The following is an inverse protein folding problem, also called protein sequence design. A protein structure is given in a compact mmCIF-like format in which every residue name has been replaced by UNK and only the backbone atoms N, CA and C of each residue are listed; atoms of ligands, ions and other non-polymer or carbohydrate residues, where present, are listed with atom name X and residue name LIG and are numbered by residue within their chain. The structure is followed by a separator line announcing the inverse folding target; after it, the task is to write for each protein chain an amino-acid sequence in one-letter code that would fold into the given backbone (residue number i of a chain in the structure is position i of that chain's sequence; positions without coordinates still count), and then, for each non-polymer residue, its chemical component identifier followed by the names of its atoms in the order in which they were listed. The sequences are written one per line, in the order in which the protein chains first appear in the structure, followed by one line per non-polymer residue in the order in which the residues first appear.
data_IF_955779615927
#
_entry.id   IF_955779615927
#
_cell.length_a   1.000
_cell.length_b   1.000
_cell.length_c   1.000
_cell.angle_alpha   90.00
_cell.angle_beta   90.00
_cell.angle_gamma   90.00
#
_symmetry.space_group_name_H-M   'P 1'
#
loop_
_entity.id
_entity.type
_entity.pdbx_description
1 polymer ?
#
# COMPACT_ATOMS: atom_id res chain seq x y z
N UNK A 1 1.08 4.77 3.11
CA UNK A 1 0.01 4.84 4.65
C UNK A 1 1.31 5.05 5.95
N UNK A 2 0.12 5.49 6.66
CA UNK A 2 1.12 5.47 8.27
C UNK A 2 1.26 4.32 8.96
N UNK A 3 2.75 4.23 9.34
CA UNK A 3 2.55 2.90 10.19
C UNK A 3 3.06 3.12 11.71
N UNK A 4 3.59 2.19 12.42
CA UNK A 4 3.75 2.25 13.94
C UNK A 4 5.65 3.98 13.90
N UNK A 5 6.46 4.15 13.01
CA UNK A 5 7.21 4.47 12.41
C UNK A 5 7.68 5.31 11.44
N UNK A 6 7.03 5.38 11.24
CA UNK A 6 6.26 6.28 9.68
C UNK A 6 5.39 7.24 9.32
N UNK A 7 5.15 8.36 9.06
CA UNK A 7 4.00 8.97 8.68
C UNK A 7 3.30 8.40 7.60
N UNK A 8 1.89 8.93 7.09
CA UNK A 8 1.30 9.00 5.50
C UNK A 8 0.27 9.23 5.48
N UNK A 9 -0.29 9.71 4.21
CA UNK A 9 -1.33 10.57 4.41
C UNK A 9 -2.59 9.31 4.41
N UNK A 10 -2.07 8.10 4.20
CA UNK A 10 -3.09 7.32 3.98
C UNK A 10 -3.33 6.71 2.59
N UNK A 11 -4.48 6.21 2.01
CA UNK A 11 -4.83 5.85 0.70
C UNK A 11 -5.49 7.59 0.02
N UNK A 12 -4.56 7.96 -1.07
CA UNK A 12 -4.66 9.45 -1.60
C UNK A 12 -5.42 9.24 -2.86
N UNK A 13 -4.96 7.78 -4.29
CA UNK A 13 -5.34 8.13 -5.69
C UNK A 13 -5.23 6.63 -6.13
N UNK A 14 -5.96 6.65 -6.67
CA UNK A 14 -5.79 5.20 -7.78
C UNK A 14 -5.18 5.47 -9.34
N UNK A 15 -4.81 4.91 -9.90
CA UNK A 15 -4.19 4.83 -11.20
C UNK A 15 -3.77 3.39 -12.22
N UNK A 16 -3.44 3.90 -12.87
CA UNK A 16 -2.65 2.78 -13.82
C UNK A 16 -1.29 3.04 -14.26
N UNK A 17 -0.34 1.81 -13.80
CA UNK A 17 0.99 2.15 -14.20
C UNK A 17 1.27 1.64 -15.56
N UNK A 18 2.00 2.92 -16.02
CA UNK A 18 2.06 3.43 -17.28
C UNK A 18 4.02 3.02 -17.89
N UNK A 19 4.45 2.74 -16.59
CA UNK A 19 6.12 2.28 -17.19
C UNK A 19 6.54 1.55 -15.42
N UNK A 20 6.95 0.56 -15.87
CA UNK A 20 7.98 -0.26 -15.04
C UNK A 20 9.38 -0.47 -15.26
N UNK A 21 10.03 0.41 -14.52
CA UNK A 21 11.85 -0.09 -14.96
C UNK A 21 12.62 -0.22 -13.76
N UNK A 22 13.66 -1.41 -13.89
CA UNK A 22 14.36 -1.68 -13.10
C UNK A 22 15.52 -0.35 -12.41
N UNK A 23 15.68 -0.11 -10.85
CA UNK A 23 16.41 0.86 -10.78
C UNK A 23 17.85 0.05 -10.28
N UNK A 24 19.17 0.79 -9.89
CA UNK A 24 20.23 0.39 -9.51
C UNK A 24 19.57 -0.08 -8.24
N UNK A 25 20.43 -1.03 -7.19
CA UNK A 25 20.37 -1.46 -5.75
C UNK A 25 21.28 -0.18 -5.34
N UNK A 26 21.19 0.25 -3.97
CA UNK A 26 22.02 1.08 -3.30
C UNK A 26 23.67 0.15 -2.95
N UNK A 27 24.59 0.71 -3.21
CA UNK A 27 26.11 0.44 -3.10
C UNK A 27 26.29 0.17 -1.76
N UNK A 28 26.95 -0.32 -1.09
CA UNK A 28 27.16 -0.85 0.81
C UNK A 28 25.61 -1.43 1.14
N UNK A 29 24.86 -1.94 0.66
CA UNK A 29 23.54 -2.38 0.88
C UNK A 29 24.16 -4.08 0.56
N UNK A 30 24.23 -4.84 1.95
CA UNK A 30 24.44 -6.28 1.74
C UNK A 30 23.30 -7.01 1.15
N UNK A 31 22.17 -6.89 1.78
CA UNK A 31 20.79 -7.36 1.88
C UNK A 31 19.94 -5.96 1.03
N UNK A 32 19.48 -6.25 0.12
CA UNK A 32 18.65 -5.55 -0.63
C UNK A 32 16.93 -5.98 -1.56
N UNK A 33 16.05 -5.95 -1.33
CA UNK A 33 15.12 -5.92 -2.15
C UNK A 33 15.17 -5.45 -3.97
N UNK A 34 14.72 -6.02 -4.37
CA UNK A 34 14.42 -5.42 -5.89
C UNK A 34 13.92 -3.68 -5.90
N UNK A 35 14.64 -3.46 -6.66
CA UNK A 35 14.04 -1.59 -6.30
C UNK A 35 13.47 -1.01 -8.14
N UNK A 36 12.14 -0.33 -8.25
CA UNK A 36 11.86 -0.20 -9.54
C UNK A 36 11.27 0.91 -9.14
N UNK A 37 11.30 1.78 -10.54
CA UNK A 37 10.71 2.72 -10.80
C UNK A 37 9.48 2.64 -11.14
N UNK A 38 8.29 3.74 -11.12
CA UNK A 38 6.84 3.53 -11.42
C UNK A 38 6.59 4.64 -12.21
N UNK A 39 5.81 4.83 -13.06
CA UNK A 39 5.19 5.89 -13.24
C UNK A 39 3.60 5.48 -13.86
N UNK A 40 2.44 6.31 -12.93
CA UNK A 40 1.48 6.09 -12.49
C UNK A 40 0.61 7.20 -13.48
N UNK A 41 -0.23 6.80 -14.37
CA UNK A 41 -1.32 7.60 -14.60
C UNK A 41 -2.24 7.88 -13.58
N UNK A 42 -2.46 8.48 -12.58
CA UNK A 42 -3.61 9.19 -11.66
C UNK A 42 -4.96 9.03 -12.69
N UNK A 43 -5.73 8.03 -11.70
CA UNK A 43 -7.46 7.76 -13.14
C UNK A 43 -8.46 8.14 -11.35
N UNK A 44 -8.22 8.68 -10.47
CA UNK A 44 -8.98 8.92 -9.18
C UNK A 44 -8.22 9.77 -8.05
N UNK A 45 -8.32 10.17 -7.16
CA UNK A 45 -8.55 10.86 -5.64
C UNK A 45 -9.54 10.10 -4.94
N UNK A 46 -8.59 9.68 -3.78
CA UNK A 46 -9.31 9.32 -2.63
C UNK A 46 -10.55 10.05 -2.25
N UNK A 47 -12.29 9.88 -2.26
CA UNK A 47 -12.93 10.38 -1.80
C UNK A 47 -13.48 10.45 0.02
N UNK A 48 -12.84 9.30 0.34
CA UNK A 48 -12.41 9.57 1.88
C UNK A 48 -11.60 8.56 2.41
N UNK A 49 -11.06 8.75 3.39
CA UNK A 49 -9.98 8.86 4.64
C UNK A 49 -9.97 7.33 4.42
N UNK A 50 -8.76 6.56 4.10
CA UNK A 50 -8.35 5.38 4.65
C UNK A 50 -6.69 5.42 5.07
N UNK A 51 -6.29 5.53 6.15
CA UNK A 51 -4.98 5.58 6.84
C UNK A 51 -5.13 4.61 8.09
N UNK A 52 -4.18 4.73 9.11
CA UNK A 52 -3.74 4.10 9.96
C UNK A 52 -5.23 4.10 11.08
N UNK A 53 -5.36 5.22 10.88
CA UNK A 53 -6.87 5.40 12.29
C UNK A 53 -7.89 4.57 11.61
N UNK A 54 -8.32 4.25 10.63
CA UNK A 54 -9.13 3.31 10.22
C UNK A 54 -8.65 1.70 10.21
N UNK A 55 -7.51 1.38 10.20
CA UNK A 55 -7.16 0.38 9.56
C UNK A 55 -6.53 -0.63 10.69
N UNK A 56 -6.01 -0.22 12.08
CA UNK A 56 -5.51 -0.08 13.05
C UNK A 56 -6.54 -0.97 14.02
N UNK A 57 -7.77 -1.21 13.97
CA UNK A 57 -9.11 -1.78 14.28
C UNK A 57 -9.16 -3.42 14.11
N UNK A 58 -8.42 -3.36 12.70
CA UNK A 58 -8.46 -4.79 11.78
C UNK A 58 -7.41 -5.91 12.25
N UNK A 59 -7.32 -5.73 13.53
CA UNK A 59 -6.71 -7.02 14.12
C UNK A 59 -6.74 -8.50 14.06
N UNK A 60 -7.92 -8.89 13.65
CA UNK A 60 -8.35 -10.44 14.13
C UNK A 60 -8.19 -11.11 12.46
N UNK A 61 -7.03 -11.90 12.47
CA UNK A 61 -6.29 -12.12 11.28
C UNK A 61 -7.06 -13.35 10.84
N UNK A 62 -7.77 -13.82 11.56
CA UNK A 62 -8.39 -14.93 10.78
C UNK A 62 -10.34 -14.39 10.12
N UNK A 63 -10.35 -13.17 10.36
CA UNK A 63 -11.74 -12.87 9.76
C UNK A 63 -12.07 -12.84 7.98
N UNK A 64 -10.96 -13.15 7.29
CA UNK A 64 -10.75 -12.72 5.91
C UNK A 64 -11.02 -11.59 5.49
N UNK A 65 -11.27 -10.55 6.06
CA UNK A 65 -11.80 -9.02 5.97
C UNK A 65 -10.82 -8.59 4.80
N UNK A 66 -11.19 -7.47 4.10
CA UNK A 66 -10.17 -6.68 2.84
C UNK A 66 -9.45 -6.06 4.28
N UNK A 67 -9.80 -5.35 4.86
CA UNK A 67 -9.20 -4.17 5.98
C UNK A 67 -8.24 -5.23 6.64
N UNK A 68 -8.34 -6.15 7.09
CA UNK A 68 -7.35 -7.21 8.12
C UNK A 68 -6.09 -7.19 6.93
N UNK A 69 -6.35 -7.52 5.81
CA UNK A 69 -5.17 -7.61 5.01
C UNK A 69 -4.54 -6.39 4.29
N UNK A 70 -5.50 -5.25 4.34
CA UNK A 70 -4.63 -3.89 4.13
C UNK A 70 -3.82 -3.37 5.41
N UNK A 71 -4.24 -3.62 6.82
CA UNK A 71 -3.80 -3.22 8.35
C UNK A 71 -2.79 -4.15 8.21
N UNK A 72 -2.67 -5.32 7.70
CA UNK A 72 -1.14 -6.24 7.59
C UNK A 72 -0.15 -6.06 6.87
N UNK A 73 -0.78 -5.53 5.34
CA UNK A 73 0.40 -5.21 4.88
C UNK A 73 0.49 -3.66 4.34
N UNK A 74 -0.04 -2.75 4.59
CA UNK A 74 0.17 -1.20 4.38
C UNK A 74 0.41 -0.50 6.24
N UNK A 75 0.20 -1.60 6.88
CA UNK A 75 0.13 -0.62 8.09
C UNK A 75 1.63 -1.35 9.37
N UNK A 76 1.26 -2.60 9.66
CA UNK A 76 1.84 -3.69 10.29
C UNK A 76 3.30 -3.41 9.70
N UNK A 77 3.76 -3.62 8.51
CA UNK A 77 5.07 -4.21 7.82
C UNK A 77 5.30 -2.59 7.19
N UNK A 78 6.04 -1.49 8.25
CA UNK A 78 6.28 -0.20 8.00
C UNK A 78 7.43 0.04 7.21
N UNK A 79 7.47 -0.29 6.15
CA UNK A 79 8.51 -0.13 4.95
C UNK A 79 7.76 0.44 3.72
N UNK A 80 8.21 1.09 2.96
CA UNK A 80 8.05 1.88 1.65
C UNK A 80 7.69 0.78 0.38
N UNK A 81 7.07 0.26 0.41
CA UNK A 81 7.04 -0.81 -0.74
C UNK A 81 5.86 -0.70 -1.90
N UNK A 82 5.86 -1.62 -2.57
CA UNK A 82 4.76 -2.00 -3.27
C UNK A 82 4.73 -3.57 -3.12
N UNK A 83 3.16 -3.87 -2.73
CA UNK A 83 2.65 -4.61 -2.74
C UNK A 83 1.44 -5.55 -3.58
N UNK A 84 1.22 -6.58 -3.62
CA UNK A 84 0.04 -7.35 -4.73
C UNK A 84 -1.29 -7.12 -2.98
N UNK A 85 -2.60 -7.17 -3.56
CA UNK A 85 -3.24 -7.05 -2.79
C UNK A 85 -4.45 -8.15 -3.31
N UNK A 86 -5.48 -8.84 -2.83
CA UNK A 86 -6.27 -9.59 -3.15
C UNK A 86 -7.16 -8.92 -4.28
N UNK A 87 -8.44 -10.10 -4.50
CA UNK A 87 -8.85 -9.23 -5.66
C UNK A 87 -10.16 -8.51 -4.43
N UNK A 88 -10.31 -9.15 -2.94
CA UNK A 88 -11.23 -8.67 -1.87
C UNK A 88 -10.79 -7.38 -1.88
N UNK A 89 -9.92 -7.43 -1.48
CA UNK A 89 -9.03 -5.95 -0.83
C UNK A 89 -9.01 -5.14 -2.24
N UNK A 90 -8.91 -4.89 -3.44
CA UNK A 90 -9.23 -4.38 -4.62
C UNK A 90 -10.41 -4.02 -4.61
N UNK A 91 -11.47 -4.90 -4.64
CA UNK A 91 -12.75 -4.56 -4.69
C UNK A 91 -13.18 -3.68 -3.38
N UNK A 92 -13.01 -3.59 -2.09
CA UNK A 92 -12.79 -2.95 -1.08
C UNK A 92 -12.71 -1.40 -1.13
N UNK A 93 -10.96 -1.60 -2.01
CA UNK A 93 -10.63 0.34 -2.39
C UNK A 93 -11.26 0.49 -3.18
N UNK A 94 -11.96 -0.15 -4.33
CA UNK A 94 -12.67 0.86 -5.65
C UNK A 94 -13.69 1.26 -4.70
N UNK A 95 -14.18 1.61 -3.54
CA UNK A 95 -15.46 2.12 -3.28
C UNK A 95 -15.00 3.32 -2.61
N UNK A 96 -13.10 3.66 -2.23
CA UNK A 96 -13.32 4.98 -1.86
C UNK A 96 -12.77 6.51 -3.13
N UNK A 97 -12.57 5.89 -4.65
CA UNK A 97 -12.77 6.50 -5.39
C UNK A 97 -14.00 6.85 -5.84
#
# INVERSE_FOLDING_TARGET
FASENEGGPGLIASGVVTSAKPIAKKRGVARQTPRVRITIRRTALARRRLGRSELKRFCDWNDDRPETELNFKFYRQATNKIVGISDKAAGFLRGFF
#
